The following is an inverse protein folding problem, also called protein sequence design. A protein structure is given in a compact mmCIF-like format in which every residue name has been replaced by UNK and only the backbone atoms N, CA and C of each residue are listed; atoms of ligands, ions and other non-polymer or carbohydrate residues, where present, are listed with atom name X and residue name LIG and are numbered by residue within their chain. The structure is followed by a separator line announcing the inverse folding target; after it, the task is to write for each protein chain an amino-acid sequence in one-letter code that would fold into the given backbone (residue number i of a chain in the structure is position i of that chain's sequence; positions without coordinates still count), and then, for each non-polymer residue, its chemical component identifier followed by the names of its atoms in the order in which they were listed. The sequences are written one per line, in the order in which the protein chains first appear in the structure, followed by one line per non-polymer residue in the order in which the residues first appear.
data_IF_350924894151
#
_entry.id   IF_350924894151
#
_cell.length_a   1.000
_cell.length_b   1.000
_cell.length_c   1.000
_cell.angle_alpha   90.00
_cell.angle_beta   90.00
_cell.angle_gamma   90.00
#
_symmetry.space_group_name_H-M   'P 1'
#
loop_
_entity.id
_entity.type
_entity.pdbx_description
1 polymer ?
#
# COMPACT_ATOMS: atom_id res chain seq x y z
N UNK A 1 0.10 26.24 -43.82
CA UNK A 1 -0.02 25.53 -42.77
C UNK A 1 0.89 25.82 -41.53
N UNK A 2 0.34 26.70 -40.81
CA UNK A 2 1.15 27.44 -39.23
C UNK A 2 1.41 26.53 -38.59
N UNK A 3 2.65 26.05 -38.21
CA UNK A 3 2.71 24.84 -36.66
C UNK A 3 2.83 25.72 -35.56
N UNK A 4 2.71 25.11 -34.61
CA UNK A 4 2.92 25.80 -33.46
C UNK A 4 1.21 26.59 -32.33
N UNK A 5 1.53 27.76 -32.11
CA UNK A 5 0.88 28.69 -31.25
C UNK A 5 -0.75 28.47 -31.76
N UNK A 6 -0.95 28.90 -33.38
CA UNK A 6 -2.19 28.41 -33.95
C UNK A 6 -3.01 26.83 -33.62
N UNK A 7 -2.31 26.10 -34.19
CA UNK A 7 -2.76 24.58 -33.69
C UNK A 7 -2.80 24.07 -32.55
N UNK A 8 -1.97 24.52 -31.24
CA UNK A 8 -2.22 24.01 -29.94
C UNK A 8 -3.77 24.65 -29.70
N UNK A 9 -4.41 25.50 -29.90
CA UNK A 9 -5.67 25.93 -29.31
C UNK A 9 -6.49 25.27 -30.06
N UNK A 10 -6.49 24.94 -30.60
CA UNK A 10 -7.23 23.56 -31.27
C UNK A 10 -7.44 22.08 -30.68
N UNK A 11 -6.43 21.74 -29.97
CA UNK A 11 -6.43 20.45 -29.36
C UNK A 11 -7.19 20.20 -28.10
N UNK A 12 -8.23 19.93 -28.35
CA UNK A 12 -9.61 19.89 -27.47
C UNK A 12 -9.59 18.58 -27.10
N UNK A 13 -9.46 17.58 -28.11
CA UNK A 13 -9.96 15.91 -27.55
C UNK A 13 -9.10 15.08 -27.11
N UNK A 14 -9.23 14.44 -25.95
CA UNK A 14 -8.37 13.59 -25.45
C UNK A 14 -8.25 12.33 -25.86
N UNK A 15 -6.91 11.86 -26.69
CA UNK A 15 -6.65 10.45 -27.11
C UNK A 15 -6.28 9.82 -25.87
N UNK A 16 -5.83 10.14 -25.21
CA UNK A 16 -5.90 9.17 -23.67
C UNK A 16 -6.70 9.04 -22.64
N UNK A 17 -7.10 7.94 -21.99
CA UNK A 17 -7.80 7.71 -20.59
C UNK A 17 -7.48 7.28 -19.83
N UNK A 18 -7.65 7.41 -18.23
CA UNK A 18 -7.47 6.34 -17.28
C UNK A 18 -7.47 5.18 -17.33
N UNK A 19 -6.32 4.29 -17.50
CA UNK A 19 -6.99 2.55 -17.69
C UNK A 19 -7.38 2.20 -16.32
N UNK A 20 -8.22 1.98 -15.82
CA UNK A 20 -8.82 1.44 -14.71
C UNK A 20 -7.85 -0.34 -14.40
N UNK A 21 -7.23 -0.56 -14.86
CA UNK A 21 -6.60 -1.72 -14.37
C UNK A 21 -4.96 -1.52 -14.02
N UNK A 22 -4.44 -0.54 -14.78
CA UNK A 22 -2.67 -0.42 -14.87
C UNK A 22 -2.39 1.09 -15.43
N UNK A 23 -3.27 1.98 -15.22
CA UNK A 23 -3.18 3.52 -16.09
C UNK A 23 -1.80 3.85 -17.03
N UNK A 24 -1.50 3.01 -17.28
CA UNK A 24 0.08 3.08 -18.37
C UNK A 24 0.09 1.81 -19.00
N UNK A 25 1.09 2.41 -19.91
CA UNK A 25 1.79 1.53 -21.09
C UNK A 25 2.57 -0.04 -20.62
N UNK A 26 3.37 -0.68 -21.11
CA UNK A 26 4.46 -1.86 -20.63
C UNK A 26 5.32 -1.81 -21.03
N UNK A 27 5.91 -1.41 -22.69
CA UNK A 27 7.11 -1.17 -23.25
C UNK A 27 8.40 -0.67 -22.05
N UNK A 28 8.25 -0.31 -21.75
CA UNK A 28 9.54 0.73 -20.40
C UNK A 28 9.99 -0.36 -19.68
N UNK A 29 10.91 -0.78 -19.41
CA UNK A 29 11.86 -1.83 -18.27
C UNK A 29 11.57 -0.52 -16.82
N UNK A 30 11.03 0.40 -16.56
CA UNK A 30 11.59 1.45 -15.75
C UNK A 30 10.68 1.30 -15.21
N UNK A 31 9.33 1.26 -16.75
CA UNK A 31 7.91 1.24 -16.27
C UNK A 31 7.22 -0.10 -15.47
N UNK A 32 7.81 -1.62 -15.78
CA UNK A 32 7.68 -2.85 -15.49
C UNK A 32 7.86 -2.54 -13.87
N UNK A 33 9.43 -1.98 -13.93
CA UNK A 33 9.81 -2.27 -12.39
C UNK A 33 9.13 -1.37 -11.32
N UNK A 34 8.28 -0.01 -11.50
CA UNK A 34 7.51 1.00 -10.41
C UNK A 34 5.91 -0.26 -10.25
N UNK A 35 5.79 -1.15 -11.27
CA UNK A 35 4.05 -1.94 -10.92
C UNK A 35 4.72 -3.34 -11.00
N UNK A 36 5.65 -3.76 -10.60
CA UNK A 36 5.80 -5.32 -10.23
C UNK A 36 4.95 -5.79 -8.42
N UNK A 37 5.02 -6.85 -8.98
CA UNK A 37 4.37 -7.76 -7.96
C UNK A 37 5.31 -7.11 -6.13
N UNK A 38 5.46 -6.39 -5.64
CA UNK A 38 6.33 -6.09 -4.33
C UNK A 38 5.83 -4.75 -3.87
N UNK A 39 5.71 -3.77 -4.80
CA UNK A 39 5.26 -2.26 -4.69
C UNK A 39 4.03 -1.89 -4.14
N UNK A 40 2.76 -2.31 -4.11
CA UNK A 40 1.74 -2.38 -4.07
C UNK A 40 1.33 -3.41 -2.40
N UNK A 41 0.15 -3.07 -1.92
CA UNK A 41 -0.60 -3.23 -0.59
C UNK A 41 0.43 -4.48 0.35
N UNK A 42 -0.21 -5.64 -0.75
CA UNK A 42 0.35 -7.31 -0.84
C UNK A 42 -0.42 -8.23 0.45
N UNK A 43 -1.42 -7.29 0.29
CA UNK A 43 -2.30 -7.73 1.68
C UNK A 43 -2.59 -9.28 1.96
N UNK A 44 -2.94 -10.09 0.57
CA UNK A 44 -2.88 -11.50 1.02
C UNK A 44 -1.52 -12.18 1.27
N UNK A 45 -0.50 -11.71 0.30
CA UNK A 45 1.03 -12.21 -0.19
C UNK A 45 2.13 -12.32 1.23
N UNK A 46 1.84 -10.89 1.78
CA UNK A 46 2.13 -10.60 3.26
C UNK A 46 1.98 -11.12 4.43
N UNK A 47 0.13 -11.93 4.60
CA UNK A 47 -0.47 -12.44 5.56
C UNK A 47 -0.14 -14.03 5.06
N UNK A 48 0.13 -14.46 3.92
CA UNK A 48 0.63 -15.94 3.42
C UNK A 48 2.47 -16.15 4.67
N UNK A 49 2.84 -14.94 3.70
CA UNK A 49 4.53 -15.91 4.22
C UNK A 49 4.70 -15.36 5.67
N UNK A 50 4.09 -14.48 6.39
CA UNK A 50 3.62 -14.45 7.98
C UNK A 50 3.14 -15.96 8.36
N UNK A 51 2.13 -16.42 7.72
CA UNK A 51 1.62 -17.75 8.36
C UNK A 51 2.62 -18.93 7.49
N UNK A 52 3.40 -19.02 6.58
CA UNK A 52 4.18 -19.64 6.49
C UNK A 52 5.61 -19.32 7.03
N UNK A 53 5.94 -18.17 8.14
CA UNK A 53 6.89 -18.37 8.74
C UNK A 53 6.52 -19.12 10.16
N UNK A 54 5.17 -18.93 10.22
CA UNK A 54 4.83 -19.93 11.77
C UNK A 54 4.36 -20.97 11.14
N UNK A 55 4.25 -21.62 9.73
CA UNK A 55 4.24 -23.28 9.57
C UNK A 55 2.65 -23.52 9.65
N UNK A 56 2.22 -22.35 8.35
CA UNK A 56 0.82 -22.56 8.31
C UNK A 56 -0.52 -23.45 9.77
N UNK A 57 -0.01 -23.17 10.95
CA UNK A 57 -0.76 -23.49 12.13
C UNK A 57 -2.02 -22.63 12.15
N UNK A 58 -3.08 -23.14 11.93
CA UNK A 58 -4.48 -22.73 11.81
C UNK A 58 -4.95 -22.76 13.53
N UNK A 59 -6.08 -22.26 13.81
CA UNK A 59 -6.92 -22.17 15.08
C UNK A 59 -6.49 -21.96 16.66
N UNK A 60 -5.27 -21.27 16.87
CA UNK A 60 -4.63 -21.04 17.68
C UNK A 60 -4.81 -19.64 18.39
N UNK A 61 -5.45 -20.05 19.69
CA UNK A 61 -6.17 -18.97 20.62
C UNK A 61 -4.41 -18.42 21.35
N UNK A 62 -4.81 -16.89 20.69
CA UNK A 62 -3.61 -16.64 21.56
C UNK A 62 -3.89 -16.76 23.33
N UNK A 63 -3.14 -17.15 23.97
CA UNK A 63 -2.91 -16.56 25.41
C UNK A 63 -3.23 -15.37 25.38
N UNK A 64 -4.81 -15.20 26.65
CA UNK A 64 -4.96 -13.97 26.78
C UNK A 64 -3.82 -13.23 27.84
N UNK A 65 -2.87 -12.13 27.39
CA UNK A 65 -2.14 -11.54 28.37
C UNK A 65 -2.83 -10.60 29.38
N UNK A 66 -2.66 -11.23 30.35
CA UNK A 66 -3.27 -9.89 31.71
C UNK A 66 -2.36 -8.89 31.62
N UNK A 67 -2.65 -7.61 31.39
CA UNK A 67 -2.42 -6.21 31.18
C UNK A 67 -2.10 -6.21 32.81
N UNK A 68 -1.59 -6.33 33.45
CA UNK A 68 -0.82 -6.10 34.75
C UNK A 68 -1.48 -4.46 35.11
N UNK A 69 -2.63 -4.02 36.10
CA UNK A 69 -2.95 -3.25 36.93
C UNK A 69 -1.95 -2.77 37.86
N UNK A 70 -0.55 -2.44 37.70
CA UNK A 70 0.62 -2.18 38.66
C UNK A 70 1.07 -0.92 39.05
N UNK A 71 0.76 0.09 38.63
CA UNK A 71 1.54 1.27 39.64
C UNK A 71 0.37 2.81 39.39
N UNK A 72 -0.63 2.69 40.15
CA UNK A 72 -1.52 3.86 40.75
C UNK A 72 -1.43 3.96 42.14
N UNK A 73 -0.07 4.29 42.67
CA UNK A 73 -0.32 4.61 44.10
C UNK A 73 1.45 4.92 44.41
N UNK A 74 1.53 6.30 44.58
CA UNK A 74 2.50 7.21 45.79
C UNK A 74 2.67 8.69 45.03
N UNK A 75 1.76 9.57 45.01
CA UNK A 75 2.06 10.83 45.69
C UNK A 75 1.00 11.43 46.04
N UNK A 76 0.36 10.84 47.87
CA UNK A 76 -0.21 11.92 48.30
C UNK A 76 0.55 11.80 49.93
N UNK A 77 1.08 12.38 50.02
CA UNK A 77 1.62 12.92 51.53
C UNK A 77 3.22 13.99 51.48
N UNK A 78 2.70 14.96 50.89
CA UNK A 78 3.59 16.08 51.82
C UNK A 78 2.75 17.22 52.17
N UNK A 79 3.28 17.62 53.51
CA UNK A 79 2.69 18.44 54.35
C UNK A 79 3.42 19.50 54.26
#
# INVERSE_FOLDING_TARGET
MTKGTSSFGKRRNKTHTLCRRCGRNNWSVKGKRRKTTGTGRLRHLRNVWRRFRHGFREGGQAKPQKHGAAAASATSMAK
#
